data_IF_377696354047
#
_entry.id   IF_377696354047
#
_cell.length_a   1.000
_cell.length_b   1.000
_cell.length_c   1.000
_cell.angle_alpha   90.00
_cell.angle_beta   90.00
_cell.angle_gamma   90.00
#
_symmetry.space_group_name_H-M   'P 1'
#
loop_
_entity.id
_entity.type
_entity.pdbx_description
1 polymer ?
#
# COMPACT_ATOMS: atom_id res chain seq x y z
N UNK A 1 17.45 -34.16 13.17
CA UNK A 1 16.28 -33.31 12.91
C UNK A 1 16.79 -31.56 13.07
N UNK A 2 17.55 -31.15 14.52
CA UNK A 2 17.90 -29.66 14.88
C UNK A 2 18.96 -29.22 13.43
N UNK A 3 20.01 -29.49 12.93
CA UNK A 3 20.69 -29.24 11.94
C UNK A 3 19.81 -28.58 10.57
N UNK A 4 19.04 -29.59 10.61
CA UNK A 4 17.99 -29.50 9.45
C UNK A 4 16.71 -27.87 9.51
N UNK A 5 16.48 -27.56 10.48
CA UNK A 5 15.56 -26.61 10.71
C UNK A 5 16.47 -25.37 11.23
N UNK A 6 17.50 -25.40 11.77
CA UNK A 6 18.56 -24.66 11.88
C UNK A 6 19.24 -23.86 10.35
N UNK A 7 19.04 -24.56 9.42
CA UNK A 7 19.60 -24.70 8.08
C UNK A 7 18.23 -23.73 7.32
N UNK A 8 17.23 -24.47 7.69
CA UNK A 8 15.68 -23.57 7.29
C UNK A 8 15.71 -22.23 7.94
N UNK A 9 16.04 -22.26 8.98
CA UNK A 9 15.81 -20.91 9.91
C UNK A 9 16.88 -19.67 9.52
N UNK A 10 17.96 -20.42 9.15
CA UNK A 10 18.90 -18.90 8.37
C UNK A 10 18.73 -19.08 6.94
N UNK A 11 18.18 -19.73 6.01
CA UNK A 11 17.48 -19.36 4.66
C UNK A 11 16.05 -18.25 5.09
N UNK A 12 15.62 -18.43 5.61
CA UNK A 12 14.18 -17.90 5.93
C UNK A 12 14.99 -16.25 6.15
N UNK A 13 15.82 -16.18 7.15
CA UNK A 13 16.18 -14.72 7.75
C UNK A 13 16.77 -13.92 6.46
N UNK A 14 17.85 -14.73 5.79
CA UNK A 14 18.19 -13.88 4.80
C UNK A 14 17.56 -12.96 3.46
N UNK A 15 15.94 -13.20 3.64
CA UNK A 15 14.93 -13.11 2.71
C UNK A 15 14.65 -11.66 3.05
N UNK A 16 15.10 -11.56 4.71
CA UNK A 16 14.40 -10.22 5.04
C UNK A 16 15.49 -9.16 4.61
N UNK A 17 16.90 -9.47 4.05
CA UNK A 17 18.00 -8.29 4.18
C UNK A 17 17.44 -7.29 2.64
N UNK A 18 16.65 -7.60 1.85
CA UNK A 18 16.33 -6.88 1.04
C UNK A 18 15.58 -5.41 0.88
N UNK A 19 15.38 -4.90 2.20
CA UNK A 19 14.88 -3.79 2.20
C UNK A 19 15.76 -2.53 2.56
N UNK A 20 15.74 -1.81 1.38
CA UNK A 20 16.62 -0.50 1.41
C UNK A 20 15.99 0.81 1.86
N UNK A 21 16.16 1.90 2.32
CA UNK A 21 15.60 3.30 2.30
C UNK A 21 16.17 4.03 1.37
N UNK A 22 14.75 4.26 0.77
CA UNK A 22 14.76 5.16 -0.40
C UNK A 22 15.58 6.90 0.19
N UNK A 23 16.49 7.41 -0.80
CA UNK A 23 16.75 8.87 -0.50
C UNK A 23 15.45 9.61 -1.06
N UNK A 24 15.40 10.60 -0.11
CA UNK A 24 14.19 11.47 -0.26
C UNK A 24 14.04 12.43 -1.73
N UNK A 25 14.95 12.59 -2.60
CA UNK A 25 15.15 12.94 -3.96
C UNK A 25 14.55 11.98 -4.27
N UNK A 26 14.80 10.46 -4.48
CA UNK A 26 14.10 9.15 -5.81
C UNK A 26 12.78 8.75 -5.05
N UNK A 27 12.43 9.29 -4.04
CA UNK A 27 11.05 9.36 -3.95
C UNK A 27 10.20 9.95 -4.68
N UNK A 28 10.60 11.06 -5.17
CA UNK A 28 9.32 11.95 -6.59
C UNK A 28 9.27 10.41 -7.59
N UNK A 29 10.21 9.33 -7.94
CA UNK A 29 10.00 8.72 -9.19
C UNK A 29 9.42 6.95 -8.79
N UNK A 30 9.25 7.30 -7.43
CA UNK A 30 8.17 5.78 -6.84
C UNK A 30 6.69 6.88 -6.30
N UNK A 31 6.67 7.85 -6.25
CA UNK A 31 5.33 8.59 -5.96
C UNK A 31 4.54 8.66 -6.90
N UNK A 32 3.85 7.58 -7.28
CA UNK A 32 3.00 8.15 -8.18
C UNK A 32 1.72 8.96 -8.03
N UNK A 33 1.19 9.71 -8.82
CA UNK A 33 0.41 10.62 -8.82
C UNK A 33 -1.49 9.94 -7.87
N UNK A 34 -1.63 8.78 -8.89
CA UNK A 34 -2.78 7.96 -8.50
C UNK A 34 -2.48 7.14 -7.12
N UNK A 35 -1.16 7.05 -6.96
CA UNK A 35 -1.59 5.95 -4.92
C UNK A 35 -1.41 7.64 -3.99
N UNK A 36 -2.08 9.16 -4.00
CA UNK A 36 -2.70 9.56 -3.40
C UNK A 36 -3.61 8.87 -2.87
N UNK A 37 -4.11 8.99 -1.47
CA UNK A 37 -5.10 8.81 -1.04
C UNK A 37 -6.23 9.92 -0.66
N UNK A 38 -6.82 10.52 -1.67
CA UNK A 38 -7.49 11.61 -2.25
C UNK A 38 -8.29 11.21 -3.22
N UNK A 39 -9.22 11.89 -3.19
CA UNK A 39 -9.88 11.48 -4.50
C UNK A 39 -9.90 12.83 -5.39
N UNK A 40 -9.55 13.13 -6.68
CA UNK A 40 -9.94 13.84 -7.50
C UNK A 40 -11.15 14.50 -8.17
N UNK A 41 -11.14 15.45 -8.10
CA UNK A 41 -12.50 16.40 -8.54
C UNK A 41 -13.72 15.18 -9.46
N UNK A 42 -13.28 14.87 -10.29
CA UNK A 42 -13.75 13.96 -11.44
C UNK A 42 -14.29 12.88 -10.57
N UNK A 43 -13.47 11.98 -9.59
CA UNK A 43 -14.05 10.60 -9.47
C UNK A 43 -14.91 10.41 -8.16
N UNK A 44 -15.43 12.33 -7.54
CA UNK A 44 -16.15 11.84 -6.62
C UNK A 44 -17.76 11.84 -6.97
N UNK A 45 -18.27 12.10 -8.22
CA UNK A 45 -19.30 10.90 -8.84
C UNK A 45 -19.29 9.65 -8.64
N UNK A 46 -18.53 9.26 -9.14
CA UNK A 46 -18.05 7.85 -9.80
C UNK A 46 -18.23 6.65 -8.16
N UNK A 47 -17.21 7.37 -6.92
CA UNK A 47 -17.05 6.71 -5.69
C UNK A 47 -18.59 7.22 -5.01
N UNK A 48 -19.20 8.30 -5.41
CA UNK A 48 -20.41 8.53 -4.98
C UNK A 48 -21.25 7.33 -5.64
N UNK A 49 -21.26 6.96 -6.66
CA UNK A 49 -22.62 5.81 -7.40
C UNK A 49 -22.10 4.25 -6.86
N UNK A 50 -20.51 4.02 -6.84
CA UNK A 50 -20.04 2.73 -6.42
C UNK A 50 -20.20 2.72 -4.61
N UNK A 51 -20.43 3.73 -4.58
CA UNK A 51 -20.77 3.92 -2.92
C UNK A 51 -22.04 3.09 -2.31
N UNK A 52 -22.84 4.10 -2.87
CA UNK A 52 -24.41 4.25 -2.75
C UNK A 52 -25.65 3.23 -3.26
N UNK A 53 -24.64 2.43 -4.80
CA UNK A 53 -25.08 1.33 -5.23
C UNK A 53 -24.61 -0.19 -4.74
N UNK A 54 -23.41 -0.13 -4.67
CA UNK A 54 -22.38 -1.51 -4.37
C UNK A 54 -21.99 -1.47 -2.98
N UNK A 55 -22.02 -0.70 -2.29
CA UNK A 55 -21.05 -0.43 -0.89
C UNK A 55 -19.56 -0.28 -0.91
N UNK A 56 -19.08 0.29 -2.23
CA UNK A 56 -17.78 0.19 -1.99
C UNK A 56 -16.88 1.31 -0.64
N UNK A 57 -16.41 1.06 -0.24
CA UNK A 57 -15.84 1.69 0.62
C UNK A 57 -14.17 1.51 0.20
N UNK A 58 -13.58 2.44 -0.37
CA UNK A 58 -12.27 2.96 -1.48
C UNK A 58 -11.63 3.55 0.49
N UNK A 59 -9.95 3.66 -0.01
CA UNK A 59 -8.83 4.02 0.57
C UNK A 59 -8.36 5.29 0.12
N UNK A 60 -9.83 6.44 0.72
CA UNK A 60 -9.63 7.57 0.06
C UNK A 60 -9.04 8.91 1.28
N UNK A 61 -8.30 8.15 2.05
CA UNK A 61 -8.42 8.74 3.44
C UNK A 61 -9.63 10.06 4.16
N UNK A 62 -10.74 9.62 3.62
CA UNK A 62 -12.11 10.33 3.78
C UNK A 62 -12.72 9.47 4.92
N UNK A 63 -13.63 10.48 5.47
CA UNK A 63 -15.18 9.94 6.17
C UNK A 63 -15.53 8.81 5.59
N UNK A 64 -15.70 8.50 4.31
CA UNK A 64 -16.56 7.03 3.89
C UNK A 64 -15.72 6.34 3.43
N UNK A 65 -14.37 6.06 3.19
CA UNK A 65 -13.28 5.35 3.02
C UNK A 65 -11.84 5.41 3.68
N UNK A 66 -11.68 4.34 4.49
CA UNK A 66 -10.48 4.24 5.37
C UNK A 66 -9.69 2.94 4.69
N UNK A 67 -8.19 3.21 4.63
CA UNK A 67 -7.11 2.84 4.31
C UNK A 67 -6.16 3.06 4.72
N UNK A 68 -4.81 2.35 5.17
CA UNK A 68 -3.49 2.38 5.11
C UNK A 68 -3.09 2.82 4.09
N UNK A 69 -2.36 4.44 3.99
CA UNK A 69 -2.12 4.94 2.60
C UNK A 69 -0.31 4.45 2.34
N UNK A 70 -0.54 3.72 1.36
CA UNK A 70 0.56 3.16 1.46
C UNK A 70 1.46 4.42 0.28
N UNK A 71 1.91 5.48 0.48
CA UNK A 71 2.67 6.45 -0.33
C UNK A 71 4.45 6.18 0.34
#
# INVERSE_FOLDING_TARGET
MKTKMFLALAGLVSCLTSCESVKEYQKSKINDSEMTLSNRKVEKTELSFQSYREGASGANSGKSGGGCGCN
#
